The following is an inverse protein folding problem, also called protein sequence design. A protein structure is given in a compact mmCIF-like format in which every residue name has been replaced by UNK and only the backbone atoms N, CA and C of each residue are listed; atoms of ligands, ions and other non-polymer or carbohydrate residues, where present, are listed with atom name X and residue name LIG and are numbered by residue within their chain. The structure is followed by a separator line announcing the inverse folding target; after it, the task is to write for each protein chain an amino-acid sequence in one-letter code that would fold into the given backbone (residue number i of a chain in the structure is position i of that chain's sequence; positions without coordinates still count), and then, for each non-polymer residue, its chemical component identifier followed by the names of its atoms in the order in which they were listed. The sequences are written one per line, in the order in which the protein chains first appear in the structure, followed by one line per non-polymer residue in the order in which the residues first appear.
data_IF_352779960124
#
_entry.id   IF_352779960124
#
_cell.length_a   1.000
_cell.length_b   1.000
_cell.length_c   1.000
_cell.angle_alpha   90.00
_cell.angle_beta   90.00
_cell.angle_gamma   90.00
#
_symmetry.space_group_name_H-M   'P 1'
#
loop_
_entity.id
_entity.type
_entity.pdbx_description
1 polymer ?
#
# COMPACT_ATOMS: atom_id res chain seq x y z
N UNK A 1 -17.17 -20.66 2.74
CA UNK A 1 -17.13 -21.43 3.53
C UNK A 1 -17.25 -20.26 4.61
N UNK A 2 -18.68 -20.88 5.50
CA UNK A 2 -18.83 -20.73 6.71
C UNK A 2 -18.63 -18.85 7.14
N UNK A 3 -19.72 -18.62 7.31
CA UNK A 3 -20.00 -17.47 7.67
C UNK A 3 -19.57 -17.46 9.59
N UNK A 4 -18.82 -16.30 9.54
CA UNK A 4 -18.03 -16.61 11.46
C UNK A 4 -19.42 -16.38 11.81
N UNK A 5 -19.60 -16.31 13.27
CA UNK A 5 -20.07 -15.63 14.04
C UNK A 5 -19.16 -14.92 15.20
N UNK A 6 -19.74 -13.47 15.69
CA UNK A 6 -18.99 -12.34 15.82
C UNK A 6 -19.12 -12.05 17.49
N UNK A 7 -18.39 -13.00 17.80
CA UNK A 7 -17.94 -12.00 19.27
C UNK A 7 -16.73 -12.40 19.47
N UNK A 8 -15.78 -11.81 19.41
CA UNK A 8 -14.21 -11.97 19.97
C UNK A 8 -13.92 -10.00 19.90
N UNK A 9 -13.34 -9.84 20.81
CA UNK A 9 -12.39 -8.25 21.54
C UNK A 9 -12.52 -7.46 20.52
N UNK A 10 -12.33 -6.07 20.99
CA UNK A 10 -11.87 -4.79 20.58
C UNK A 10 -11.76 -4.59 19.38
N UNK A 11 -10.04 -5.57 19.34
CA UNK A 11 -9.26 -5.00 18.08
C UNK A 11 -10.12 -6.12 17.16
N UNK A 12 -11.10 -7.10 16.87
CA UNK A 12 -11.64 -7.54 16.15
C UNK A 12 -13.05 -6.57 15.82
N UNK A 13 -13.69 -5.93 16.83
CA UNK A 13 -14.68 -4.95 16.62
C UNK A 13 -14.26 -3.67 15.46
N UNK A 14 -12.62 -3.79 15.64
CA UNK A 14 -12.36 -2.54 14.56
C UNK A 14 -11.88 -3.10 13.18
N UNK A 15 -11.68 -4.52 13.30
CA UNK A 15 -11.99 -5.29 11.65
C UNK A 15 -12.83 -5.05 11.36
N UNK A 16 -14.13 -5.50 12.16
CA UNK A 16 -15.38 -5.98 11.19
C UNK A 16 -15.69 -4.22 10.76
N UNK A 17 -15.53 -3.20 11.96
CA UNK A 17 -15.92 -1.83 11.28
C UNK A 17 -15.30 -1.52 10.13
N UNK A 18 -13.79 -1.48 9.63
CA UNK A 18 -13.17 -1.16 8.55
C UNK A 18 -13.23 -2.19 7.36
N UNK A 19 -13.61 -3.37 7.50
CA UNK A 19 -14.33 -4.17 6.49
C UNK A 19 -15.31 -3.21 5.98
N UNK A 20 -16.51 -2.92 6.64
CA UNK A 20 -17.81 -2.49 6.71
C UNK A 20 -17.55 -0.81 6.02
N UNK A 21 -16.52 -0.39 6.60
CA UNK A 21 -16.31 0.86 5.76
C UNK A 21 -16.65 0.65 4.63
N UNK A 22 -15.25 -0.12 4.39
CA UNK A 22 -14.44 -0.46 2.73
C UNK A 22 -15.84 -0.92 1.93
N UNK A 23 -16.49 -1.99 2.53
CA UNK A 23 -17.77 -2.15 1.88
C UNK A 23 -18.92 -1.40 1.54
N UNK A 24 -19.17 -0.37 2.52
CA UNK A 24 -19.89 0.78 2.31
C UNK A 24 -19.66 1.36 1.88
N UNK A 25 -18.42 1.94 0.86
CA UNK A 25 -17.90 3.01 0.33
C UNK A 25 -17.78 4.42 1.36
N UNK A 26 -17.33 4.01 2.27
CA UNK A 26 -17.61 4.88 3.72
C UNK A 26 -18.47 5.64 3.58
N UNK A 27 -19.61 5.98 3.63
CA UNK A 27 -19.94 6.47 2.75
C UNK A 27 -21.96 6.16 4.25
N UNK A 28 -22.92 6.48 4.29
CA UNK A 28 -24.23 5.94 4.65
C UNK A 28 -24.87 5.20 4.10
N UNK A 29 -25.45 3.90 4.12
CA UNK A 29 -25.47 2.75 3.50
C UNK A 29 -27.35 3.40 3.09
N UNK A 30 -27.72 4.29 3.88
CA UNK A 30 -29.16 4.71 3.80
C UNK A 30 -29.14 6.04 2.83
N UNK A 31 -28.52 7.39 3.47
CA UNK A 31 -28.69 8.49 2.81
C UNK A 31 -27.37 8.75 1.94
N UNK A 32 -26.37 8.19 2.47
CA UNK A 32 -25.29 7.99 1.29
C UNK A 32 -24.32 9.35 1.60
N UNK A 33 -24.80 9.81 2.80
CA UNK A 33 -24.05 11.14 3.27
C UNK A 33 -22.25 10.68 3.42
N UNK A 34 -21.35 11.30 3.49
CA UNK A 34 -19.47 10.99 3.42
C UNK A 34 -19.45 12.22 4.82
N UNK A 35 -18.00 12.15 5.23
CA UNK A 35 -17.47 12.75 6.07
C UNK A 35 -17.66 13.06 7.47
N UNK A 36 -19.07 12.13 7.59
CA UNK A 36 -19.57 12.10 8.97
C UNK A 36 -19.16 10.93 9.93
N UNK A 37 -19.41 11.32 11.74
CA UNK A 37 -19.26 9.68 12.01
C UNK A 37 -20.54 8.69 11.54
N UNK A 38 -19.77 7.55 11.33
CA UNK A 38 -20.56 6.43 11.04
C UNK A 38 -20.47 5.12 11.99
N UNK A 39 -21.71 4.78 12.04
CA UNK A 39 -22.14 3.82 12.95
C UNK A 39 -22.29 2.55 12.76
N UNK A 40 -21.60 1.65 13.20
CA UNK A 40 -22.17 -0.19 12.66
C UNK A 40 -23.52 -0.78 13.35
N UNK A 41 -24.42 -0.80 12.26
CA UNK A 41 -25.94 -0.85 12.36
C UNK A 41 -26.28 -2.46 12.09
N UNK A 42 -27.30 -2.57 12.43
CA UNK A 42 -27.85 -4.30 12.21
C UNK A 42 -29.31 -4.26 11.10
N UNK A 43 -28.68 -4.65 9.62
CA UNK A 43 -30.13 -4.98 9.03
C UNK A 43 -30.97 -5.08 9.41
N UNK A 44 -31.34 -6.47 10.07
CA UNK A 44 -32.32 -6.65 10.53
C UNK A 44 -31.96 -6.43 12.05
N UNK A 45 -32.99 -5.73 12.91
CA UNK A 45 -32.69 -5.50 14.20
C UNK A 45 -31.99 -6.78 15.30
N UNK A 46 -31.29 -6.26 16.12
CA UNK A 46 -31.08 -7.83 17.23
C UNK A 46 -32.57 -8.21 18.12
N UNK A 47 -33.27 -7.00 18.05
CA UNK A 47 -34.60 -7.13 18.84
C UNK A 47 -35.56 -7.84 18.14
N UNK A 48 -35.29 -8.17 16.71
CA UNK A 48 -36.35 -9.00 15.68
C UNK A 48 -35.04 -10.13 15.14
N UNK A 49 -34.29 -10.78 15.79
CA UNK A 49 -33.44 -11.92 15.93
C UNK A 49 -32.25 -11.79 14.74
N UNK A 50 -31.89 -10.56 14.34
CA UNK A 50 -30.94 -10.22 13.26
C UNK A 50 -29.65 -10.29 14.15
N UNK A 51 -28.92 -11.30 13.06
CA UNK A 51 -27.41 -11.97 13.44
C UNK A 51 -26.65 -10.40 13.43
N UNK A 52 -25.38 -11.47 13.96
CA UNK A 52 -23.84 -10.06 13.95
C UNK A 52 -23.36 -10.08 12.80
N UNK A 53 -23.48 -11.15 11.68
CA UNK A 53 -23.06 -11.60 10.71
C UNK A 53 -22.47 -10.63 9.83
N UNK A 54 -21.81 -10.16 8.92
CA UNK A 54 -21.08 -8.95 8.06
C UNK A 54 -22.45 -8.85 7.08
N UNK A 55 -23.08 -10.09 6.66
CA UNK A 55 -24.29 -9.65 5.66
C UNK A 55 -25.58 -9.48 6.14
N UNK A 56 -25.60 -8.86 7.55
CA UNK A 56 -26.56 -8.67 8.58
C UNK A 56 -26.38 -7.08 9.04
N UNK A 57 -25.22 -6.74 8.67
CA UNK A 57 -24.32 -5.47 9.26
C UNK A 57 -24.15 -4.31 8.00
N UNK A 58 -24.87 -3.05 8.44
CA UNK A 58 -24.30 -1.86 7.23
C UNK A 58 -23.45 -0.95 8.45
N UNK A 59 -23.51 0.35 7.69
CA UNK A 59 -23.10 1.42 8.05
C UNK A 59 -23.68 2.25 8.10
N UNK A 60 -24.05 3.18 8.78
CA UNK A 60 -25.16 4.69 9.06
C UNK A 60 -24.68 5.86 9.74
N UNK A 61 -25.11 7.05 9.32
CA UNK A 61 -24.87 8.28 9.59
C UNK A 61 -25.85 8.21 11.29
N UNK A 62 -25.61 8.69 12.36
CA UNK A 62 -26.38 8.80 13.26
C UNK A 62 -27.41 9.35 13.63
N UNK A 63 -27.73 9.99 12.76
CA UNK A 63 -29.26 10.44 12.46
C UNK A 63 -30.28 9.09 11.57
N UNK A 64 -29.84 8.72 10.36
CA UNK A 64 -29.94 7.42 9.79
C UNK A 64 -30.14 6.02 10.48
N UNK A 65 -29.21 5.78 11.87
CA UNK A 65 -29.51 4.81 12.74
C UNK A 65 -30.43 4.74 13.74
N UNK A 66 -30.66 6.37 14.35
CA UNK A 66 -31.56 6.56 15.48
C UNK A 66 -32.90 6.49 14.15
N UNK A 67 -33.23 6.83 13.21
CA UNK A 67 -34.26 7.21 12.72
C UNK A 67 -35.23 5.66 12.26
N UNK A 68 -34.10 4.45 11.51
CA UNK A 68 -34.20 3.60 11.75
C UNK A 68 -34.44 2.33 13.37
N UNK A 69 -33.77 2.95 14.39
CA UNK A 69 -33.80 2.17 15.46
C UNK A 69 -34.13 0.32 15.24
N UNK A 70 -35.64 -0.09 16.02
CA UNK A 70 -35.82 -1.28 15.69
C UNK A 70 -36.99 -1.46 14.76
N UNK A 71 -37.34 -0.86 13.65
CA UNK A 71 -38.05 -0.89 12.43
C UNK A 71 -37.32 -2.12 11.47
N UNK A 72 -38.47 -2.03 11.00
CA UNK A 72 -37.99 -3.60 9.69
C UNK A 72 -37.12 -2.69 8.50
N UNK A 73 -36.11 -3.33 8.25
CA UNK A 73 -35.62 -2.33 7.11
C UNK A 73 -36.28 -1.96 5.54
N UNK A 74 -37.51 -2.66 5.50
CA UNK A 74 -38.26 -2.38 4.85
C UNK A 74 -39.72 -1.52 4.69
N UNK A 75 -40.00 -1.18 6.03
CA UNK A 75 -40.85 -0.04 6.12
C UNK A 75 -40.27 1.08 6.57
N UNK A 76 -38.25 0.85 6.89
CA UNK A 76 -37.80 2.41 6.60
C UNK A 76 -37.98 3.06 5.56
N UNK A 77 -37.10 1.95 4.66
CA UNK A 77 -37.08 2.80 3.38
C UNK A 77 -38.70 2.00 2.09
N UNK A 78 -40.06 1.81 2.95
CA UNK A 78 -41.02 1.74 1.98
C UNK A 78 -40.73 2.90 0.63
N UNK A 79 -40.63 3.98 1.15
CA UNK A 79 -40.86 5.62 -0.12
C UNK A 79 -39.50 5.10 -1.18
N UNK A 80 -38.44 4.32 -0.57
CA UNK A 80 -37.26 4.33 -1.58
C UNK A 80 -36.66 2.79 -1.79
N UNK A 81 -37.46 2.16 -2.98
CA UNK A 81 -37.17 0.85 -3.03
C UNK A 81 -36.14 0.97 -3.91
N UNK A 82 -35.72 1.80 -4.09
CA UNK A 82 -34.01 1.63 -4.96
C UNK A 82 -32.69 1.58 -4.02
N UNK A 83 -33.03 2.49 -3.20
CA UNK A 83 -32.41 2.27 -1.99
C UNK A 83 -32.13 0.90 -1.51
N UNK A 84 -33.60 0.58 -1.06
CA UNK A 84 -33.44 -1.13 -0.47
C UNK A 84 -32.96 -2.35 -0.73
N UNK A 85 -33.44 -2.52 -2.61
CA UNK A 85 -32.77 -3.47 -3.65
C UNK A 85 -30.72 -3.17 -3.04
N UNK A 86 -30.64 -1.77 -3.56
CA UNK A 86 -29.03 -1.38 -3.37
C UNK A 86 -28.53 -2.22 -1.91
N UNK A 87 -29.38 -1.75 -0.76
CA UNK A 87 -28.61 -2.18 0.45
C UNK A 87 -28.70 -3.40 0.68
N UNK A 88 -29.70 -4.29 0.24
CA UNK A 88 -29.99 -5.65 0.25
C UNK A 88 -29.04 -6.56 -0.30
N UNK A 89 -28.66 -5.94 -1.73
CA UNK A 89 -27.56 -6.68 -3.00
C UNK A 89 -25.97 -6.42 -2.25
N UNK A 90 -25.54 -5.01 -1.90
CA UNK A 90 -24.33 -5.20 -1.42
C UNK A 90 -24.01 -5.89 -0.23
N UNK A 91 -24.97 -6.14 1.13
CA UNK A 91 -25.03 -6.68 1.77
C UNK A 91 -24.79 -8.00 2.00
N UNK A 92 -24.88 -8.90 0.75
CA UNK A 92 -24.81 -9.98 0.47
C UNK A 92 -23.82 -10.21 -0.46
N UNK A 93 -22.93 -9.12 -0.89
CA UNK A 93 -21.97 -9.17 -1.55
C UNK A 93 -20.77 -9.42 -0.77
N UNK A 94 -19.56 -10.25 -0.70
CA UNK A 94 -18.50 -10.44 -0.39
C UNK A 94 -18.00 -9.63 -1.08
N UNK A 95 -16.46 -8.74 -0.55
CA UNK A 95 -15.34 -7.85 -0.99
C UNK A 95 -14.61 -9.08 -2.30
N UNK A 96 -14.55 -8.89 -3.16
CA UNK A 96 -13.93 -9.86 -4.59
C UNK A 96 -12.48 -9.63 -4.15
N UNK A 97 -12.18 -8.13 -4.65
CA UNK A 97 -10.77 -8.18 -4.17
C UNK A 97 -9.90 -8.33 -2.82
N UNK A 98 -10.23 -8.46 -2.05
CA UNK A 98 -10.18 -9.15 -0.58
C UNK A 98 -9.80 -10.54 -0.93
N UNK A 99 -10.36 -11.13 -1.92
CA UNK A 99 -10.32 -12.78 -1.75
C UNK A 99 -9.45 -12.79 -2.65
N UNK A 100 -9.10 -12.10 -3.64
CA UNK A 100 -7.95 -12.35 -4.17
C UNK A 100 -6.49 -12.38 -3.98
N UNK A 101 -6.31 -11.08 -3.09
CA UNK A 101 -5.87 -10.84 -2.07
C UNK A 101 -5.10 -11.93 -0.52
N UNK A 102 -6.48 -12.45 -0.34
CA UNK A 102 -6.32 -13.31 0.64
C UNK A 102 -5.84 -14.61 -0.08
N UNK A 103 -6.03 -14.95 -0.55
CA UNK A 103 -5.36 -16.22 -1.26
C UNK A 103 -3.99 -16.10 -1.48
N UNK A 104 -2.91 -15.50 -2.24
CA UNK A 104 -1.52 -14.95 -2.41
C UNK A 104 -1.24 -14.56 -0.54
N UNK A 105 -2.07 -14.34 0.11
CA UNK A 105 -1.66 -14.08 1.84
C UNK A 105 -1.51 -15.09 2.39
N UNK A 106 -2.52 -16.31 2.21
CA UNK A 106 -2.72 -17.63 3.01
C UNK A 106 -1.49 -18.41 2.31
N UNK A 107 -1.38 -18.36 0.99
CA UNK A 107 -0.11 -19.11 -0.07
C UNK A 107 1.03 -18.99 1.00
N UNK A 108 1.43 -17.69 1.55
CA UNK A 108 2.91 -17.23 1.83
C UNK A 108 3.07 -17.51 3.21
N UNK A 109 1.93 -17.50 3.87
CA UNK A 109 1.99 -17.31 5.68
C UNK A 109 1.85 -19.01 5.43
N UNK A 110 1.45 -19.97 4.76
CA UNK A 110 1.89 -21.64 5.11
C UNK A 110 2.89 -21.81 4.55
N UNK A 111 3.69 -21.20 3.54
CA UNK A 111 4.57 -21.93 2.77
C UNK A 111 5.93 -20.78 4.02
N UNK A 112 5.56 -19.76 4.66
CA UNK A 112 6.73 -19.66 5.71
C UNK A 112 6.51 -20.37 6.75
N UNK A 113 5.26 -20.92 7.38
CA UNK A 113 4.77 -21.45 8.43
C UNK A 113 5.35 -22.86 8.29
N UNK A 114 5.64 -23.43 7.15
CA UNK A 114 6.44 -24.87 6.50
C UNK A 114 7.69 -24.81 6.67
N UNK A 115 8.15 -23.68 6.98
CA UNK A 115 10.04 -23.81 6.79
C UNK A 115 10.31 -23.62 8.34
N UNK A 116 9.06 -24.07 9.50
CA UNK A 116 9.44 -24.13 10.65
C UNK A 116 9.87 -22.08 11.75
N UNK A 117 9.70 -21.22 10.21
CA UNK A 117 9.47 -20.08 10.84
C UNK A 117 8.68 -19.43 12.22
N UNK A 118 8.67 -18.66 13.37
CA UNK A 118 7.64 -18.07 13.88
C UNK A 118 7.27 -16.80 13.05
N UNK A 119 5.70 -17.30 12.13
CA UNK A 119 4.43 -16.43 11.64
C UNK A 119 4.01 -16.32 12.08
N UNK A 120 3.44 -15.03 12.32
CA UNK A 120 2.17 -14.26 12.69
C UNK A 120 1.90 -13.46 11.83
N UNK A 121 -0.29 -13.81 11.96
CA UNK A 121 -0.59 -13.11 10.82
C UNK A 121 -1.24 -11.66 11.34
N UNK A 122 -0.95 -10.52 10.58
CA UNK A 122 -1.88 -9.35 11.21
C UNK A 122 -2.81 -9.13 10.34
N UNK A 123 -3.90 -8.45 10.23
CA UNK A 123 -4.91 -7.53 9.67
C UNK A 123 -4.16 -5.57 9.64
N UNK A 124 -4.58 -5.61 8.50
CA UNK A 124 -4.35 -4.28 8.10
C UNK A 124 -4.98 -3.38 8.74
N UNK A 125 -6.53 -3.68 9.60
CA UNK A 125 -7.30 -2.76 10.39
C UNK A 125 -6.53 -2.92 12.13
N UNK A 126 -5.90 -4.12 12.76
CA UNK A 126 -5.35 -3.82 13.91
C UNK A 126 -4.00 -2.79 13.34
N UNK A 127 -3.12 -3.04 12.45
CA UNK A 127 -2.06 -2.06 11.97
C UNK A 127 -2.66 -0.96 12.42
N UNK A 128 -4.30 -0.59 11.99
CA UNK A 128 -4.42 1.29 11.84
C UNK A 128 -4.78 1.40 13.45
N UNK A 129 -5.08 0.55 14.15
CA UNK A 129 -5.84 0.54 15.33
C UNK A 129 -4.44 0.77 16.63
N UNK A 130 -3.47 0.17 16.46
CA UNK A 130 -2.24 0.51 17.10
C UNK A 130 -1.43 1.42 16.48
N UNK A 131 -1.83 2.24 15.57
CA UNK A 131 -1.26 3.36 15.01
C UNK A 131 -1.78 4.64 15.87
N UNK A 132 -3.49 4.01 15.75
CA UNK A 132 -4.16 5.42 16.36
C UNK A 132 -4.25 5.51 17.68
N UNK A 133 -3.86 4.41 18.58
CA UNK A 133 -4.03 4.20 20.30
C UNK A 133 -3.10 4.63 20.53
N UNK A 134 -2.01 4.31 19.62
CA UNK A 134 -0.32 5.39 19.97
C UNK A 134 -0.22 6.33 19.42
N UNK A 135 -0.99 7.33 18.68
CA UNK A 135 -1.51 8.87 18.53
C UNK A 135 -0.04 9.18 17.30
N UNK A 136 0.50 7.88 16.35
CA UNK A 136 1.23 8.07 15.65
C UNK A 136 1.15 8.59 14.15
N UNK A 137 1.57 9.09 13.63
CA UNK A 137 1.39 10.08 12.58
C UNK A 137 1.44 8.70 10.89
N UNK A 138 0.69 8.70 9.81
CA UNK A 138 0.07 7.71 9.01
C UNK A 138 1.44 7.80 8.05
N UNK A 139 2.50 6.72 8.17
CA UNK A 139 3.48 6.82 7.17
C UNK A 139 3.89 5.35 7.52
N UNK A 140 4.11 4.77 5.78
CA UNK A 140 4.38 3.23 5.41
C UNK A 140 5.55 2.69 6.54
N UNK A 141 6.89 3.48 6.67
CA UNK A 141 7.23 2.91 7.70
C UNK A 141 6.60 2.61 9.34
N UNK A 142 5.92 3.54 9.93
CA UNK A 142 5.83 3.67 11.03
C UNK A 142 4.16 2.55 10.92
N UNK A 143 3.89 2.36 9.63
CA UNK A 143 2.51 1.12 10.11
C UNK A 143 3.23 -0.09 9.57
N UNK A 144 4.49 -0.04 9.30
CA UNK A 144 4.90 -1.60 9.89
C UNK A 144 5.42 -1.93 10.72
N UNK A 145 6.17 -0.71 11.32
CA UNK A 145 6.29 -1.09 13.23
C UNK A 145 5.15 -1.30 13.78
N UNK A 146 3.74 -1.03 13.58
CA UNK A 146 2.91 -1.47 14.12
C UNK A 146 1.76 -2.43 14.01
N UNK A 147 2.38 -3.47 12.92
CA UNK A 147 2.32 -4.99 12.49
C UNK A 147 2.24 -5.40 13.73
N UNK A 148 1.47 -6.48 14.43
CA UNK A 148 0.38 -7.54 15.52
C UNK A 148 0.80 -6.44 16.79
N UNK A 149 1.29 -7.49 17.81
CA UNK A 149 1.21 -6.91 19.25
C UNK A 149 1.98 -5.78 19.99
N UNK A 150 1.62 -5.05 19.60
CA UNK A 150 2.30 -3.33 19.65
C UNK A 150 2.03 -2.78 21.29
N UNK A 151 2.31 -2.91 22.37
CA UNK A 151 2.64 -2.31 23.51
C UNK A 151 2.89 -0.99 23.62
N UNK A 152 3.72 -0.74 23.30
CA UNK A 152 4.00 0.78 23.33
C UNK A 152 5.33 1.25 21.87
N UNK A 153 5.63 2.23 21.02
CA UNK A 153 6.02 2.01 19.91
C UNK A 153 7.23 3.51 20.76
N UNK A 154 7.86 3.95 20.52
CA UNK A 154 8.97 5.26 20.33
C UNK A 154 9.64 5.36 19.20
N UNK A 155 9.64 6.63 18.63
CA UNK A 155 10.05 6.78 17.37
C UNK A 155 11.36 7.86 17.63
N UNK A 156 12.58 7.07 17.12
CA UNK A 156 14.05 7.83 17.20
C UNK A 156 14.43 8.68 16.19
N UNK A 157 13.82 8.37 15.09
CA UNK A 157 13.89 9.20 13.65
C UNK A 157 12.72 9.41 12.99
N UNK A 158 12.66 10.65 12.20
CA UNK A 158 11.68 11.07 11.54
C UNK A 158 12.49 11.17 10.13
N UNK A 159 13.34 10.56 9.91
CA UNK A 159 14.45 10.40 8.55
C UNK A 159 14.71 8.75 8.35
N UNK A 160 13.58 8.36 7.69
CA UNK A 160 14.15 6.99 7.79
C UNK A 160 15.01 7.14 6.16
N UNK A 161 15.85 6.06 6.37
CA UNK A 161 16.56 5.64 4.73
C UNK A 161 15.42 5.03 3.61
N UNK A 162 15.10 5.76 2.47
CA UNK A 162 14.43 5.27 1.66
C UNK A 162 15.16 4.30 0.68
N UNK A 163 15.14 3.40 0.32
CA UNK A 163 15.24 2.31 -0.38
C UNK A 163 14.73 1.90 -1.56
N UNK A 164 14.72 2.24 -2.95
CA UNK A 164 13.61 1.75 -3.99
C UNK A 164 14.39 0.94 -4.79
N UNK A 165 13.93 -0.60 -5.28
CA UNK A 165 14.83 -1.34 -5.85
C UNK A 165 14.60 -0.65 -7.41
N UNK A 166 15.38 -0.50 -7.91
CA UNK A 166 15.88 0.46 -9.83
C UNK A 166 16.64 -1.25 -10.43
N UNK A 167 16.01 -2.42 -10.11
CA UNK A 167 17.02 -3.74 -10.93
C UNK A 167 18.64 -3.62 -11.22
N UNK A 168 19.01 -4.97 -12.08
CA UNK A 168 20.19 -4.31 -12.67
C UNK A 168 20.05 -4.43 -13.95
N UNK A 169 19.19 -3.48 -14.75
CA UNK A 169 18.87 -3.20 -15.69
C UNK A 169 17.87 -4.32 -16.35
N UNK A 170 17.43 -3.55 -17.87
CA UNK A 170 17.07 -4.76 -19.24
C UNK A 170 18.30 -5.69 -19.28
N UNK A 171 17.59 -6.68 -19.15
CA UNK A 171 18.13 -7.96 -20.27
C UNK A 171 17.77 -8.03 -21.61
N UNK A 172 17.36 -6.81 -22.15
CA UNK A 172 17.08 -6.46 -23.66
C UNK A 172 18.20 -6.07 -24.61
N UNK A 173 18.40 -6.70 -25.03
CA UNK A 173 20.35 -6.30 -25.98
C UNK A 173 19.99 -5.36 -26.65
N UNK A 174 19.09 -5.41 -27.45
CA UNK A 174 18.57 -4.20 -28.63
C UNK A 174 17.79 -3.33 -27.98
N UNK A 175 17.39 -2.17 -28.77
CA UNK A 175 15.69 -1.69 -28.68
C UNK A 175 14.84 -2.11 -29.67
N UNK A 176 13.96 -2.19 -29.63
CA UNK A 176 13.07 -2.31 -30.73
C UNK A 176 12.28 -1.25 -31.09
N UNK A 177 12.16 -1.17 -32.34
CA UNK A 177 11.08 -0.05 -33.10
C UNK A 177 10.22 -0.31 -32.56
N UNK A 178 8.80 0.35 -32.39
CA UNK A 178 7.45 0.49 -31.91
C UNK A 178 6.66 -0.97 -32.76
N UNK A 179 7.35 -1.61 -33.42
CA UNK A 179 6.90 -2.92 -34.14
C UNK A 179 7.49 -4.23 -33.51
N UNK A 180 8.32 -3.88 -32.95
CA UNK A 180 9.27 -5.23 -32.42
C UNK A 180 10.30 -5.82 -33.09
N UNK A 181 10.50 -4.75 -33.95
CA UNK A 181 12.06 -5.44 -34.49
C UNK A 181 13.40 -4.63 -34.33
N UNK A 182 14.31 -5.03 -34.43
CA UNK A 182 15.53 -4.28 -33.87
C UNK A 182 16.42 -3.00 -34.63
N UNK A 183 16.24 -2.17 -33.78
CA UNK A 183 16.58 -0.74 -34.66
C UNK A 183 17.76 -1.21 -35.26
N UNK A 184 17.86 -0.67 -36.69
CA UNK A 184 19.07 -0.71 -37.62
C UNK A 184 20.02 -0.07 -37.09
N UNK A 185 21.31 -0.22 -36.98
CA UNK A 185 22.16 0.19 -36.68
C UNK A 185 22.52 0.64 -35.39
N UNK A 186 22.11 0.27 -34.59
CA UNK A 186 22.47 -0.41 -32.82
C UNK A 186 23.88 -1.02 -32.57
N UNK A 187 24.78 0.06 -32.25
CA UNK A 187 26.15 -0.26 -31.52
C UNK A 187 25.92 -0.73 -30.10
N UNK A 188 26.61 -1.83 -29.75
CA UNK A 188 26.97 -1.88 -28.20
C UNK A 188 27.43 -0.77 -27.56
N UNK A 189 27.15 -0.67 -26.24
CA UNK A 189 27.81 0.39 -25.75
C UNK A 189 29.12 -0.10 -25.11
N UNK A 190 30.24 0.24 -25.67
CA UNK A 190 31.79 -0.56 -25.25
C UNK A 190 31.78 -0.06 -23.59
N UNK A 191 32.11 -1.09 -22.70
CA UNK A 191 31.96 -0.95 -21.39
C UNK A 191 33.24 -0.16 -20.70
N UNK A 192 32.84 1.34 -20.46
CA UNK A 192 34.22 2.33 -19.86
C UNK A 192 34.54 1.48 -18.51
N UNK A 193 35.84 0.85 -18.74
CA UNK A 193 36.89 0.34 -17.24
C UNK A 193 36.50 1.10 -16.09
N UNK A 194 35.75 0.49 -14.82
CA UNK A 194 35.84 0.83 -13.47
C UNK A 194 34.30 1.38 -13.08
N UNK A 195 33.56 1.70 -13.92
CA UNK A 195 32.36 2.49 -13.30
C UNK A 195 31.29 1.90 -14.77
N UNK A 196 30.68 1.57 -14.30
CA UNK A 196 28.96 1.28 -14.19
C UNK A 196 27.45 2.20 -14.64
N UNK A 197 26.83 2.35 -15.41
CA UNK A 197 25.83 2.82 -15.14
C UNK A 197 25.09 2.47 -13.31
N UNK A 198 24.72 2.92 -13.15
CA UNK A 198 24.05 2.56 -11.05
C UNK A 198 24.91 3.01 -9.98
N UNK A 199 26.46 3.17 -10.64
CA UNK A 199 27.20 3.00 -9.28
C UNK A 199 27.27 4.44 -8.81
N UNK A 200 27.19 4.70 -7.47
CA UNK A 200 26.84 6.09 -6.63
C UNK A 200 28.19 6.63 -6.49
N UNK A 201 28.22 8.03 -6.60
CA UNK A 201 29.66 9.12 -6.66
C UNK A 201 29.34 10.25 -5.60
N UNK A 202 30.16 11.06 -5.88
CA UNK A 202 30.54 12.39 -5.48
C UNK A 202 31.02 12.57 -6.61
N UNK A 203 30.56 14.03 -6.84
CA UNK A 203 31.16 15.15 -7.90
C UNK A 203 32.25 15.72 -7.23
N UNK A 204 34.09 15.70 -6.59
CA UNK A 204 35.00 16.36 -6.03
C UNK A 204 35.30 17.38 -6.89
N UNK A 205 35.00 17.73 -7.87
CA UNK A 205 35.99 18.66 -8.84
C UNK A 205 34.87 19.38 -10.16
N UNK A 206 35.47 20.25 -10.54
CA UNK A 206 34.76 20.91 -11.59
C UNK A 206 33.57 21.65 -11.55
N UNK A 207 33.04 21.71 -12.43
CA UNK A 207 31.55 23.11 -12.32
C UNK A 207 30.84 22.42 -11.46
N UNK A 208 30.54 21.43 -11.52
CA UNK A 208 29.38 20.42 -10.67
C UNK A 208 29.81 20.05 -9.51
N UNK A 209 31.27 20.35 -8.75
CA UNK A 209 32.23 19.88 -7.69
C UNK A 209 30.31 20.08 -6.39
N UNK A 210 30.10 19.10 -5.27
CA UNK A 210 30.34 19.53 -3.89
C UNK A 210 28.51 18.52 -4.20
N UNK A 211 28.43 17.95 -5.05
CA UNK A 211 27.12 16.88 -5.20
C UNK A 211 27.55 15.60 -4.98
N UNK A 212 26.96 15.31 -3.81
CA UNK A 212 26.92 13.84 -3.10
C UNK A 212 25.99 12.39 -3.06
N UNK A 213 26.64 11.64 -3.26
CA UNK A 213 25.44 10.45 -3.42
C UNK A 213 25.03 10.62 -4.69
N UNK A 214 25.36 11.02 -5.66
CA UNK A 214 24.07 10.92 -7.04
C UNK A 214 24.66 9.59 -8.01
N UNK A 215 23.60 9.17 -8.15
CA UNK A 215 24.03 7.87 -9.41
C UNK A 215 24.37 7.74 -10.51
N UNK A 216 24.70 7.10 -11.24
CA UNK A 216 25.31 7.71 -12.41
C UNK A 216 24.66 6.96 -13.40
N UNK A 217 23.79 7.37 -14.18
CA UNK A 217 22.73 7.23 -15.31
C UNK A 217 23.15 6.53 -16.38
N UNK A 218 24.12 7.26 -17.29
CA UNK A 218 24.71 6.87 -18.50
C UNK A 218 26.11 6.80 -18.54
N UNK A 219 26.93 5.94 -18.67
CA UNK A 219 28.37 5.76 -19.03
C UNK A 219 28.24 6.44 -20.13
N UNK A 220 29.44 6.91 -20.73
CA UNK A 220 29.59 7.55 -22.16
C UNK A 220 30.82 7.29 -22.68
N UNK A 221 30.98 7.03 -24.04
CA UNK A 221 32.43 6.53 -24.68
C UNK A 221 33.44 7.36 -24.56
N UNK A 222 33.49 8.52 -23.96
CA UNK A 222 34.97 8.97 -23.55
C UNK A 222 35.21 9.96 -22.27
N UNK A 223 34.80 8.72 -20.97
CA UNK A 223 34.90 9.10 -19.76
C UNK A 223 34.15 9.76 -19.14
N UNK A 224 33.17 10.66 -19.85
CA UNK A 224 31.62 11.35 -18.94
C UNK A 224 30.94 10.27 -18.59
N UNK A 225 30.06 11.13 -17.85
CA UNK A 225 29.17 10.35 -17.51
C UNK A 225 28.20 11.34 -16.66
N UNK A 226 26.61 10.72 -17.18
CA UNK A 226 25.47 11.59 -16.66
C UNK A 226 25.07 11.17 -15.82
N UNK A 227 24.25 12.35 -14.79
CA UNK A 227 23.72 12.24 -13.49
C UNK A 227 22.51 13.20 -13.53
N UNK A 228 21.75 12.71 -12.70
CA UNK A 228 20.68 13.18 -12.79
C UNK A 228 20.52 14.37 -11.59
N UNK A 229 20.09 15.18 -11.46
CA UNK A 229 19.61 16.13 -10.48
C UNK A 229 18.51 16.70 -11.17
N UNK A 230 17.81 16.33 -9.80
CA UNK A 230 16.13 16.60 -10.17
C UNK A 230 15.71 16.10 -11.51
N UNK A 231 15.31 16.95 -12.40
CA UNK A 231 14.86 16.62 -13.65
C UNK A 231 15.67 17.01 -14.78
N UNK A 232 17.14 17.72 -14.66
CA UNK A 232 18.55 18.18 -15.25
C UNK A 232 19.14 16.90 -15.21
N UNK A 233 19.95 16.76 -16.34
CA UNK A 233 20.95 15.55 -16.90
C UNK A 233 22.18 16.63 -16.23
N UNK A 234 22.98 15.96 -15.79
CA UNK A 234 24.10 16.73 -15.78
C UNK A 234 25.53 15.86 -16.26
N UNK A 235 26.38 16.14 -17.18
CA UNK A 235 27.73 15.76 -17.76
C UNK A 235 29.02 15.81 -16.57
N UNK A 236 29.66 14.65 -16.42
CA UNK A 236 30.70 14.99 -15.57
C UNK A 236 31.87 14.32 -15.67
N UNK A 237 32.75 13.99 -15.90
CA UNK A 237 34.22 13.77 -15.94
C UNK A 237 34.74 12.85 -15.08
N UNK A 238 35.34 11.65 -15.39
CA UNK A 238 35.49 10.39 -14.84
C UNK A 238 36.14 10.96 -13.84
N UNK A 239 37.67 11.96 -13.77
CA UNK A 239 38.34 12.29 -13.08
C UNK A 239 37.94 13.33 -12.08
N UNK A 240 36.38 13.80 -11.86
CA UNK A 240 36.07 14.80 -10.97
C UNK A 240 35.12 13.85 -9.98
N UNK A 241 35.71 12.40 -10.00
CA UNK A 241 34.25 12.20 -9.15
C UNK A 241 35.14 11.33 -8.21
N UNK A 242 34.30 10.53 -7.22
CA UNK A 242 34.97 9.54 -6.20
C UNK A 242 33.74 8.47 -5.87
N UNK A 243 34.20 7.59 -5.98
CA UNK A 243 33.61 6.29 -5.60
C UNK A 243 32.50 6.30 -4.51
N UNK A 244 31.57 5.95 -4.14
CA UNK A 244 30.96 6.06 -2.66
C UNK A 244 30.53 4.40 -2.70
N UNK A 245 29.84 3.69 -3.60
CA UNK A 245 29.01 2.33 -3.79
C UNK A 245 28.98 1.91 -5.05
N UNK A 246 29.21 0.63 -4.99
CA UNK A 246 29.01 -0.10 -6.50
C UNK A 246 27.54 0.07 -6.90
N UNK A 247 26.93 -0.30 -7.73
CA UNK A 247 25.63 -0.22 -8.25
C UNK A 247 25.15 -1.84 -7.43
N UNK A 248 24.13 -1.84 -6.53
CA UNK A 248 23.73 -3.49 -5.90
C UNK A 248 22.21 -3.53 -6.52
N UNK A 249 21.42 -2.52 -7.49
CA UNK A 249 20.11 -3.18 -7.92
C UNK A 249 19.30 -2.04 -7.22
N UNK A 250 19.73 -1.23 -6.06
CA UNK A 250 18.95 -0.30 -5.38
C UNK A 250 19.50 1.24 -5.41
N UNK A 251 18.60 2.41 -5.06
CA UNK A 251 18.64 3.40 -4.65
C UNK A 251 18.32 3.88 -3.45
N UNK A 252 18.86 4.86 -3.19
CA UNK A 252 18.97 5.22 -1.76
C UNK A 252 18.87 6.63 -1.65
N UNK A 253 17.51 7.22 -0.82
CA UNK A 253 17.55 8.43 -0.29
C UNK A 253 16.91 8.53 1.01
N UNK A 254 16.59 9.74 1.32
CA UNK A 254 16.16 10.19 2.80
C UNK A 254 14.61 11.21 2.14
#
# INVERSE_FOLDING_TARGET
MSGVEYQKGELFGYDVREYLLEKWGRSCAYCGVTDTPLEVEHIVPRSKGGSNRVSNLAIACHQCNQNKGAMDIREFLENKPSVLARILKVAKTPLKDAAAVNSTRSKIFETLKAKGLPVIAGSGAGTKYNRCRLNLPKEHWIDAACVGEVENLTIFTSQPLVVTAMGHGCRQMVQMDKYGFPRIGYKAKKPVPGWKTGDIINVVKGKNAGLKGVRIKTVRSKGNFDIRKGDKILSVSRNHIQSVHRRDGYNYSF
#
